data_IF_790922277557
#
_entry.id   IF_790922277557
#
_cell.length_a   1.000
_cell.length_b   1.000
_cell.length_c   1.000
_cell.angle_alpha   90.00
_cell.angle_beta   90.00
_cell.angle_gamma   90.00
#
_symmetry.space_group_name_H-M   'P 1'
#
loop_
_entity.id
_entity.type
_entity.pdbx_description
1 polymer ?
#
# COMPACT_ATOMS: atom_id res chain seq x y z
N UNK A 1 -9.35 -23.28 -28.07
CA UNK A 1 -7.97 -22.17 -27.56
C UNK A 1 -8.48 -20.80 -28.61
N UNK A 2 -9.53 -20.51 -27.94
CA UNK A 2 -9.96 -18.97 -28.58
C UNK A 2 -10.69 -18.30 -27.79
N UNK A 3 -11.35 -18.59 -26.84
CA UNK A 3 -12.07 -18.47 -26.06
C UNK A 3 -11.68 -17.70 -24.67
N UNK A 4 -10.16 -17.47 -24.46
CA UNK A 4 -9.50 -16.74 -23.64
C UNK A 4 -8.83 -15.51 -24.14
N UNK A 5 -8.85 -15.41 -25.65
CA UNK A 5 -8.31 -14.15 -26.49
C UNK A 5 -9.30 -13.34 -26.51
N UNK A 6 -10.90 -13.29 -26.22
CA UNK A 6 -12.36 -12.55 -26.54
C UNK A 6 -12.52 -12.16 -25.38
N UNK A 7 -12.36 -12.72 -23.91
CA UNK A 7 -12.28 -12.37 -23.00
C UNK A 7 -11.14 -10.66 -22.91
N UNK A 8 -9.68 -11.20 -22.77
CA UNK A 8 -9.12 -10.32 -22.90
C UNK A 8 -9.75 -9.04 -24.08
N UNK A 9 -9.90 -9.43 -24.78
CA UNK A 9 -10.36 -8.05 -26.02
C UNK A 9 -11.57 -7.48 -25.65
N UNK A 10 -12.61 -7.89 -24.98
CA UNK A 10 -13.35 -7.59 -24.21
C UNK A 10 -13.02 -6.46 -23.48
N UNK A 11 -12.18 -7.00 -22.14
CA UNK A 11 -11.89 -6.31 -21.15
C UNK A 11 -11.41 -4.85 -21.74
N UNK A 12 -10.58 -5.02 -22.52
CA UNK A 12 -9.81 -3.95 -23.18
C UNK A 12 -10.41 -2.75 -23.58
N UNK A 13 -11.73 -3.23 -24.28
CA UNK A 13 -12.69 -2.63 -25.04
C UNK A 13 -13.48 -1.68 -24.38
N UNK A 14 -13.55 -2.32 -22.82
CA UNK A 14 -14.72 -1.88 -21.89
C UNK A 14 -13.57 -1.21 -20.55
N UNK A 15 -12.00 -0.99 -20.93
CA UNK A 15 -11.46 -0.33 -20.53
C UNK A 15 -11.63 1.20 -21.18
N UNK A 16 -11.43 0.94 -22.73
CA UNK A 16 -11.32 1.97 -23.55
C UNK A 16 -12.22 3.07 -23.21
N UNK A 17 -13.29 2.15 -22.93
CA UNK A 17 -14.82 3.00 -23.12
C UNK A 17 -15.18 3.43 -21.66
N UNK A 18 -14.65 3.19 -20.56
CA UNK A 18 -14.72 3.85 -19.39
C UNK A 18 -13.64 5.17 -19.50
N UNK A 19 -12.59 5.07 -20.51
CA UNK A 19 -11.56 5.82 -20.46
C UNK A 19 -12.19 6.76 -20.70
N UNK A 20 -12.95 6.39 -22.27
CA UNK A 20 -13.73 7.72 -23.11
C UNK A 20 -14.16 8.36 -22.41
N UNK A 21 -15.29 7.90 -21.43
CA UNK A 21 -16.12 8.47 -20.50
C UNK A 21 -15.84 9.22 -19.48
N UNK A 22 -14.93 8.96 -18.90
CA UNK A 22 -14.28 9.17 -17.94
C UNK A 22 -13.19 10.59 -18.09
N UNK A 23 -12.52 10.86 -19.63
CA UNK A 23 -12.43 11.80 -19.50
C UNK A 23 -12.81 13.23 -20.03
N UNK A 24 -13.91 12.96 -20.39
CA UNK A 24 -14.98 14.09 -20.19
C UNK A 24 -15.68 14.59 -19.04
N UNK A 25 -15.63 14.07 -17.80
CA UNK A 25 -15.94 13.76 -16.11
C UNK A 25 -15.31 13.60 -15.55
N UNK A 26 -14.34 14.97 -15.32
CA UNK A 26 -13.00 14.79 -14.06
C UNK A 26 -13.45 14.29 -12.98
N UNK A 27 -14.75 14.29 -12.59
CA UNK A 27 -15.26 14.00 -11.22
C UNK A 27 -15.64 12.45 -11.26
N UNK A 28 -15.88 11.41 -12.53
CA UNK A 28 -16.09 10.14 -12.32
C UNK A 28 -14.55 9.67 -12.90
N UNK A 29 -13.57 10.32 -13.18
CA UNK A 29 -12.06 10.11 -13.04
C UNK A 29 -11.42 9.64 -11.85
N UNK A 30 -12.06 10.75 -11.27
CA UNK A 30 -11.36 11.13 -9.39
C UNK A 30 -12.33 9.80 -8.94
N UNK A 31 -13.44 9.31 -8.72
CA UNK A 31 -14.04 8.71 -8.28
C UNK A 31 -13.36 7.03 -8.50
N UNK A 32 -12.94 7.06 -9.58
CA UNK A 32 -13.06 5.68 -10.44
C UNK A 32 -11.34 5.05 -10.05
N UNK A 33 -10.56 6.71 -9.36
CA UNK A 33 -9.09 6.11 -9.10
C UNK A 33 -8.78 6.44 -8.06
N UNK A 34 -10.00 6.56 -7.26
CA UNK A 34 -9.85 6.88 -5.32
C UNK A 34 -10.32 5.37 -5.13
N UNK A 35 -11.84 4.93 -5.93
CA UNK A 35 -12.27 3.27 -5.67
C UNK A 35 -10.93 2.61 -5.66
N UNK A 36 -9.97 2.21 -6.69
CA UNK A 36 -9.39 1.50 -6.92
C UNK A 36 -8.08 1.89 -5.78
N UNK A 37 -7.89 2.61 -6.00
CA UNK A 37 -6.66 3.40 -4.58
C UNK A 37 -7.27 2.91 -3.33
N UNK A 38 -8.35 3.07 -2.33
CA UNK A 38 -9.01 2.59 -1.82
C UNK A 38 -9.10 1.21 -1.12
N UNK A 39 -9.34 0.36 -2.50
CA UNK A 39 -8.99 -1.16 -2.66
C UNK A 39 -7.85 -1.94 -2.05
N UNK A 40 -6.82 -1.17 -2.29
CA UNK A 40 -5.24 -1.37 -1.55
C UNK A 40 -5.26 -1.35 -0.20
N UNK A 41 -6.03 -0.41 0.00
CA UNK A 41 -5.97 -0.06 1.85
C UNK A 41 -7.07 -1.29 2.79
N UNK A 42 -6.21 -2.07 3.45
CA UNK A 42 -7.03 -3.21 3.74
C UNK A 42 -8.32 -2.03 5.25
N UNK A 43 -7.83 -1.37 5.90
CA UNK A 43 -7.84 -0.65 6.66
C UNK A 43 -7.96 0.68 6.77
N UNK A 44 -8.94 1.79 7.62
CA UNK A 44 -8.81 3.33 7.50
C UNK A 44 -7.41 3.35 8.46
N UNK A 45 -7.00 2.34 9.15
CA UNK A 45 -5.76 3.16 9.86
C UNK A 45 -4.40 2.97 9.48
N UNK A 46 -3.96 4.20 9.31
CA UNK A 46 -1.89 3.69 9.16
C UNK A 46 -1.24 3.15 10.22
N UNK A 47 -0.01 2.68 9.97
CA UNK A 47 1.16 2.76 10.68
C UNK A 47 1.90 3.71 10.61
N UNK A 48 2.26 4.78 11.61
CA UNK A 48 3.29 5.72 11.44
C UNK A 48 4.14 5.24 12.36
N UNK A 49 6.07 5.11 11.70
CA UNK A 49 6.96 4.38 12.30
C UNK A 49 8.19 5.53 13.03
N UNK A 50 7.92 6.73 12.76
CA UNK A 50 8.61 7.46 13.65
C UNK A 50 9.33 6.65 15.14
N UNK A 51 8.78 6.26 15.40
CA UNK A 51 9.01 5.43 16.89
C UNK A 51 10.33 4.47 16.69
N UNK A 52 10.32 4.05 15.72
CA UNK A 52 10.97 2.99 15.19
C UNK A 52 13.01 3.67 14.75
N UNK A 53 12.75 4.83 14.34
CA UNK A 53 13.69 5.76 14.51
C UNK A 53 14.39 6.26 15.66
N UNK A 54 13.98 6.28 16.92
CA UNK A 54 14.22 6.63 17.89
C UNK A 54 13.07 7.82 18.83
N UNK A 55 12.38 8.60 18.13
CA UNK A 55 12.16 9.93 17.94
C UNK A 55 10.93 9.95 19.36
N UNK A 56 10.84 8.59 20.25
CA UNK A 56 10.34 8.74 21.55
C UNK A 56 11.41 7.69 22.46
N UNK A 57 12.48 7.22 22.01
CA UNK A 57 13.20 6.42 23.05
C UNK A 57 13.89 5.32 22.06
N UNK A 58 14.58 4.55 22.47
CA UNK A 58 15.15 3.38 21.78
C UNK A 58 13.82 2.49 21.67
N UNK A 59 13.86 1.44 20.51
CA UNK A 59 13.15 0.42 19.94
C UNK A 59 14.15 -0.49 20.07
N UNK A 60 14.06 -1.71 20.25
CA UNK A 60 14.81 -3.00 19.36
C UNK A 60 13.84 -3.63 18.42
N UNK A 61 14.98 -3.53 17.24
CA UNK A 61 14.32 -4.48 16.08
C UNK A 61 13.10 -5.40 16.00
N UNK A 62 13.22 -6.41 17.03
CA UNK A 62 12.20 -7.55 17.63
C UNK A 62 11.36 -7.04 18.14
N UNK A 63 11.06 -5.50 18.44
CA UNK A 63 10.14 -5.21 19.28
C UNK A 63 9.10 -4.50 17.96
N UNK A 64 9.85 -4.28 16.82
CA UNK A 64 9.65 -3.68 15.65
C UNK A 64 8.67 -4.45 14.92
N UNK A 65 9.96 -5.97 14.59
CA UNK A 65 8.94 -6.66 14.40
C UNK A 65 7.37 -7.34 14.81
N UNK A 66 7.29 -7.15 15.94
CA UNK A 66 6.18 -7.57 16.58
C UNK A 66 5.02 -6.84 16.28
N UNK A 67 5.45 -5.14 16.56
CA UNK A 67 4.06 -4.17 15.77
C UNK A 67 4.02 -4.78 14.65
N UNK A 68 4.81 -4.67 13.43
CA UNK A 68 4.64 -4.97 12.49
C UNK A 68 3.56 -6.04 12.05
N UNK A 69 3.86 -6.97 12.96
CA UNK A 69 3.56 -8.73 12.68
C UNK A 69 1.83 -8.35 13.18
N UNK A 70 1.60 -7.72 14.18
CA UNK A 70 0.62 -7.48 14.71
C UNK A 70 -0.27 -6.34 14.40
N UNK A 71 0.20 -5.11 13.73
CA UNK A 71 -0.28 -4.71 12.12
C UNK A 71 -1.23 -5.73 11.14
N UNK A 72 -0.29 -6.15 10.61
CA UNK A 72 -0.91 -6.92 9.42
C UNK A 72 -2.06 -7.92 9.95
N UNK A 73 -1.95 -8.52 11.37
CA UNK A 73 -3.02 -9.44 11.69
C UNK A 73 -3.99 -8.89 11.99
N UNK A 74 -4.09 -7.62 12.28
CA UNK A 74 -5.14 -6.75 12.31
C UNK A 74 -5.61 -5.67 11.12
N UNK A 75 -4.93 -6.60 9.67
CA UNK A 75 -5.28 -5.66 8.31
C UNK A 75 -4.91 -4.66 8.43
N UNK A 76 -4.33 -3.83 9.22
CA UNK A 76 -3.55 -2.91 8.40
C UNK A 76 -2.38 -2.81 7.75
N UNK A 77 -2.36 -2.38 6.97
CA UNK A 77 -1.32 -2.93 6.09
C UNK A 77 -1.26 -1.54 5.00
N UNK A 78 -0.93 -0.07 5.65
CA UNK A 78 -0.03 1.00 5.28
C UNK A 78 0.67 1.54 6.20
N UNK A 79 2.06 1.67 5.74
CA UNK A 79 3.41 1.77 6.75
C UNK A 79 3.53 3.37 6.22
N UNK A 80 3.67 3.93 7.40
CA UNK A 80 4.70 5.64 6.63
C UNK A 80 6.06 5.46 7.49
N UNK A 81 6.39 6.07 7.00
CA UNK A 81 8.12 6.18 7.19
C UNK A 81 8.96 7.31 6.57
N UNK A 82 9.84 7.62 7.29
CA UNK A 82 10.77 9.21 6.55
C UNK A 82 12.67 9.02 7.04
N UNK A 83 13.09 9.19 5.81
CA UNK A 83 14.53 9.13 5.89
C UNK A 83 14.77 10.16 7.37
N UNK A 84 13.54 11.57 7.87
CA UNK A 84 13.90 11.90 8.95
C UNK A 84 13.31 11.20 9.92
N UNK A 85 12.71 9.90 10.22
CA UNK A 85 13.17 9.05 11.35
C UNK A 85 14.31 8.26 11.70
N UNK A 86 15.12 9.35 12.64
CA UNK A 86 16.32 8.67 13.11
C UNK A 86 16.94 8.52 12.21
N UNK A 87 17.44 9.29 11.05
CA UNK A 87 18.92 9.66 10.03
C UNK A 87 18.04 8.18 9.23
N UNK A 88 17.18 8.14 8.12
CA UNK A 88 17.09 6.23 7.73
C UNK A 88 16.72 5.18 8.59
N UNK A 89 17.13 5.19 10.71
CA UNK A 89 16.84 3.86 10.83
C UNK A 89 16.31 3.33 10.69
N UNK A 90 14.64 3.93 10.66
CA UNK A 90 12.85 3.81 10.37
C UNK A 90 13.09 2.57 9.74
N UNK A 91 13.27 3.44 8.13
CA UNK A 91 13.52 2.72 6.85
C UNK A 91 14.08 1.25 6.81
N UNK A 92 15.38 2.02 7.58
CA UNK A 92 16.25 0.80 7.85
C UNK A 92 16.01 -0.98 8.47
N UNK A 93 15.33 -0.38 9.59
CA UNK A 93 14.50 -1.36 10.34
C UNK A 93 13.39 -2.05 9.44
N UNK A 94 12.26 -1.56 8.73
CA UNK A 94 11.85 -1.60 8.05
C UNK A 94 12.04 -2.64 6.91
N UNK A 95 13.03 -2.21 5.86
CA UNK A 95 14.08 -3.08 5.16
C UNK A 95 14.51 -4.42 5.46
N UNK A 96 14.47 -4.46 7.05
CA UNK A 96 14.88 -5.80 7.37
C UNK A 96 13.69 -6.66 7.86
N UNK A 97 12.41 -6.04 8.45
CA UNK A 97 11.29 -6.31 8.63
C UNK A 97 10.56 -6.89 7.47
N UNK A 98 10.15 -6.29 6.45
CA UNK A 98 8.98 -6.44 5.40
C UNK A 98 9.81 -7.54 4.18
N UNK A 99 10.98 -7.50 4.64
CA UNK A 99 11.96 -9.37 3.50
C UNK A 99 10.89 -9.99 3.96
N UNK A 100 10.25 -10.38 5.10
CA UNK A 100 9.50 -11.49 5.40
C UNK A 100 8.09 -11.78 4.88
N UNK A 101 7.70 -10.81 4.10
CA UNK A 101 6.15 -10.28 3.61
C UNK A 101 6.61 -10.20 2.09
N UNK A 102 5.48 -10.96 1.58
CA UNK A 102 4.85 -10.63 -0.33
C UNK A 102 4.98 -8.69 -0.64
N UNK A 103 5.31 -8.05 -1.23
CA UNK A 103 5.20 -6.56 -1.54
C UNK A 103 4.33 -6.40 -1.81
N UNK A 104 3.26 -7.14 -2.16
CA UNK A 104 1.92 -6.67 -2.63
C UNK A 104 0.93 -6.99 -1.43
N UNK A 105 1.44 -7.08 -0.16
CA UNK A 105 1.06 -7.24 1.36
C UNK A 105 0.31 -6.29 1.65
N UNK A 106 1.24 -4.75 1.36
CA UNK A 106 1.33 -3.46 1.96
C UNK A 106 1.56 -2.77 1.33
N UNK A 107 1.40 -1.66 1.69
CA UNK A 107 1.91 -0.01 1.14
C UNK A 107 2.71 0.28 1.85
N UNK A 108 3.62 0.85 1.38
CA UNK A 108 4.83 2.03 2.04
C UNK A 108 4.59 3.22 1.75
N UNK A 109 5.04 4.41 2.36
CA UNK A 109 4.70 5.66 1.96
C UNK A 109 6.13 6.10 2.84
#
# INVERSE_FOLDING_TARGET
>A
MYMIDFLFLVDRIIYLLILIVAINNTSLICNLFMSTLLEKFKSKIGLGTASFGGCYGNIELEECKKIIRYAFENNINYIDTSVWYGNGKSESYLGHILKEYNRDQFIIS
#
